data_IF_806999457472
#
_entry.id   IF_806999457472
#
_cell.length_a   1.000
_cell.length_b   1.000
_cell.length_c   1.000
_cell.angle_alpha   90.00
_cell.angle_beta   90.00
_cell.angle_gamma   90.00
#
_symmetry.space_group_name_H-M   'P 1'
#
loop_
_entity.id
_entity.type
_entity.pdbx_description
1 polymer ?
#
# COMPACT_ATOMS: atom_id res chain seq x y z
N UNK A 1 52.40 69.96 -3.34
CA UNK A 1 51.25 69.72 -3.95
C UNK A 1 50.80 68.12 -3.72
N UNK A 2 49.50 68.07 -2.86
CA UNK A 2 48.81 66.89 -2.54
C UNK A 2 48.36 65.89 -3.27
N UNK A 3 49.02 64.52 -3.04
CA UNK A 3 48.44 63.59 -3.54
C UNK A 3 48.29 62.16 -2.47
N UNK A 4 48.25 62.15 -1.31
CA UNK A 4 46.13 61.24 -1.08
C UNK A 4 46.86 59.92 -1.22
N UNK A 5 46.92 59.20 -0.47
CA UNK A 5 46.83 57.88 0.14
C UNK A 5 45.49 57.17 -0.18
N UNK A 6 45.19 56.18 -1.04
CA UNK A 6 43.85 55.38 -1.19
C UNK A 6 44.24 54.32 -0.63
N UNK A 7 43.58 53.73 0.95
CA UNK A 7 43.78 52.18 1.42
C UNK A 7 42.89 51.48 0.88
N UNK A 8 42.74 50.08 0.56
CA UNK A 8 42.25 49.57 -0.08
C UNK A 8 41.42 48.85 1.29
N UNK A 9 40.17 49.20 1.87
CA UNK A 9 39.46 48.26 2.83
C UNK A 9 38.85 47.13 2.33
N UNK A 10 39.39 46.04 2.53
CA UNK A 10 38.58 44.56 2.47
C UNK A 10 37.69 44.45 3.31
N UNK A 11 36.39 44.14 3.21
CA UNK A 11 35.59 43.72 3.66
C UNK A 11 35.29 42.19 3.76
N UNK A 12 36.05 41.69 4.79
CA UNK A 12 35.76 40.56 5.01
C UNK A 12 34.02 40.18 5.65
N UNK A 13 33.58 40.10 5.02
CA UNK A 13 32.35 39.27 5.53
C UNK A 13 32.06 37.81 5.80
N UNK A 14 31.91 38.10 7.17
CA UNK A 14 31.73 36.59 8.57
C UNK A 14 30.47 36.30 8.26
N UNK A 15 29.89 35.28 7.50
CA UNK A 15 28.88 34.84 7.04
C UNK A 15 28.44 33.95 8.35
N UNK A 16 28.04 33.63 9.78
CA UNK A 16 27.47 33.17 10.72
C UNK A 16 26.63 32.25 10.23
N UNK A 17 26.60 31.29 9.91
CA UNK A 17 25.77 29.97 9.52
C UNK A 17 24.66 29.92 10.79
N UNK A 18 23.61 30.27 11.16
CA UNK A 18 22.83 29.79 11.58
C UNK A 18 22.31 28.65 11.26
N UNK A 19 22.42 27.76 12.16
CA UNK A 19 22.12 26.15 12.09
C UNK A 19 20.48 25.93 12.64
N UNK A 20 19.73 26.12 11.79
CA UNK A 20 18.62 25.97 11.99
C UNK A 20 18.28 24.71 12.73
N UNK A 21 18.02 24.05 14.09
CA UNK A 21 17.59 23.31 14.39
C UNK A 21 16.66 22.62 13.87
N UNK A 22 17.01 21.56 13.40
CA UNK A 22 15.87 20.44 12.69
C UNK A 22 14.44 20.06 13.79
N UNK A 23 13.24 20.70 12.72
CA UNK A 23 12.27 20.11 13.58
C UNK A 23 12.19 19.02 14.21
N UNK A 24 11.66 18.98 15.38
CA UNK A 24 11.53 17.44 15.87
C UNK A 24 9.99 16.72 14.95
N UNK A 25 10.62 16.11 14.12
CA UNK A 25 9.38 15.21 13.89
C UNK A 25 8.62 14.07 14.54
N UNK A 26 8.08 14.47 15.23
CA UNK A 26 7.14 13.91 16.10
C UNK A 26 5.99 14.20 15.49
N UNK A 27 5.13 13.74 14.15
CA UNK A 27 4.39 13.48 13.61
C UNK A 27 3.92 12.15 14.13
N UNK A 28 3.09 11.88 14.85
CA UNK A 28 2.15 10.86 14.98
C UNK A 28 2.06 10.70 13.55
N UNK A 29 2.01 9.68 12.93
CA UNK A 29 1.19 9.40 11.63
C UNK A 29 -0.16 9.30 12.29
N UNK A 30 -1.14 9.96 12.26
CA UNK A 30 -2.57 10.37 12.86
C UNK A 30 -3.42 9.36 10.82
N UNK A 31 -2.82 8.07 10.99
CA UNK A 31 -3.52 7.48 9.91
C UNK A 31 -4.23 6.40 10.33
N UNK A 32 -5.77 6.63 10.61
CA UNK A 32 -6.42 5.79 10.89
C UNK A 32 -5.84 4.55 10.89
N UNK A 33 -6.56 3.06 11.28
CA UNK A 33 -6.12 2.03 10.82
C UNK A 33 -7.97 1.04 11.46
N UNK A 34 -8.37 0.50 9.94
CA UNK A 34 -9.89 0.17 10.28
C UNK A 34 -9.38 -1.34 9.55
N UNK A 35 -9.78 -2.60 10.04
CA UNK A 35 -10.06 -3.94 9.70
C UNK A 35 -11.13 -5.02 10.54
N UNK A 36 -11.41 -5.75 9.34
CA UNK A 36 -12.07 -6.56 10.45
C UNK A 36 -11.43 -7.68 10.92
N UNK A 37 -10.41 -8.35 10.78
CA UNK A 37 -9.38 -9.19 11.03
C UNK A 37 -8.02 -8.44 11.90
N UNK A 38 -7.39 -7.51 10.85
CA UNK A 38 -6.44 -7.12 11.89
C UNK A 38 -6.21 -6.28 12.90
N UNK A 39 -5.25 -6.00 13.88
CA UNK A 39 -4.95 -5.09 14.40
C UNK A 39 -4.02 -4.37 14.31
N UNK A 40 -3.10 -2.87 14.62
CA UNK A 40 -2.48 -2.50 14.06
C UNK A 40 -1.38 -2.43 15.32
N UNK A 41 -0.49 -3.10 15.21
CA UNK A 41 0.69 -2.71 16.80
C UNK A 41 2.48 -2.14 16.73
N UNK A 42 2.45 -1.74 17.62
CA UNK A 42 4.01 -1.02 17.69
C UNK A 42 5.05 -1.61 17.93
N UNK A 43 5.73 -2.38 17.35
CA UNK A 43 7.29 -2.83 16.82
C UNK A 43 7.98 -2.04 17.67
N UNK A 44 8.15 -1.80 18.80
CA UNK A 44 9.78 -0.75 19.70
C UNK A 44 10.70 -1.79 19.73
N UNK A 45 11.86 -1.18 19.08
CA UNK A 45 13.47 -1.96 19.25
C UNK A 45 14.54 -1.21 18.77
N UNK A 46 15.58 -1.78 19.36
CA UNK A 46 17.28 -1.63 19.12
C UNK A 46 17.20 -2.41 18.23
N UNK A 47 18.09 -1.66 16.80
CA UNK A 47 18.20 -2.39 15.59
C UNK A 47 20.39 -2.20 15.68
N UNK A 48 20.62 -3.10 15.03
CA UNK A 48 22.17 -3.02 14.14
C UNK A 48 22.12 -3.59 12.94
N UNK A 49 22.87 -2.76 11.96
CA UNK A 49 23.29 -3.38 10.59
C UNK A 49 24.16 -2.47 10.04
N UNK A 50 24.86 -3.74 9.57
CA UNK A 50 26.53 -3.57 8.76
C UNK A 50 26.24 -2.88 7.05
N UNK A 51 26.85 -1.98 6.77
CA UNK A 51 26.73 -1.32 5.57
C UNK A 51 27.64 -1.33 5.16
N UNK A 52 27.90 -0.88 3.92
CA UNK A 52 29.13 -0.72 2.80
C UNK A 52 29.70 0.52 3.37
N UNK A 53 30.96 0.92 3.56
CA UNK A 53 31.74 2.08 4.01
C UNK A 53 31.04 3.26 3.47
N UNK A 54 30.69 4.28 3.86
CA UNK A 54 30.04 5.67 3.56
C UNK A 54 28.28 5.51 2.82
N UNK A 55 28.13 4.71 3.23
CA UNK A 55 26.40 4.00 2.75
C UNK A 55 25.40 5.37 3.92
N UNK A 56 24.82 5.42 3.53
CA UNK A 56 23.37 6.63 4.25
C UNK A 56 22.76 5.40 5.04
N UNK A 57 22.90 6.01 6.16
CA UNK A 57 22.11 5.31 7.45
C UNK A 57 20.66 4.61 7.33
N UNK A 58 19.85 5.51 6.83
CA UNK A 58 18.77 5.48 6.44
C UNK A 58 17.97 4.37 5.19
N UNK A 59 19.11 4.61 4.50
CA UNK A 59 18.64 3.58 3.55
C UNK A 59 19.28 1.91 3.59
N UNK A 60 20.08 1.72 4.31
CA UNK A 60 20.85 0.89 5.13
C UNK A 60 19.76 0.11 6.07
N UNK A 61 19.34 1.17 6.78
CA UNK A 61 18.01 0.29 8.28
C UNK A 61 16.91 0.20 7.26
N UNK A 62 16.36 1.04 5.93
CA UNK A 62 15.46 0.71 5.01
C UNK A 62 15.73 -0.91 4.26
N UNK A 63 16.58 -1.27 3.45
CA UNK A 63 17.05 -2.46 3.35
C UNK A 63 16.98 -3.83 4.34
N UNK A 64 17.96 -3.31 5.72
CA UNK A 64 17.41 -4.32 6.37
C UNK A 64 15.74 -4.57 6.97
N UNK A 65 15.17 -3.23 7.52
CA UNK A 65 13.67 -3.58 7.06
C UNK A 65 12.90 -4.06 6.07
N UNK A 66 13.15 -4.12 5.15
CA UNK A 66 12.70 -5.23 4.32
C UNK A 66 12.34 -6.86 4.29
N UNK A 67 13.76 -7.26 5.25
CA UNK A 67 13.08 -8.41 5.57
C UNK A 67 12.42 -8.68 6.95
N UNK A 68 12.17 -7.63 7.09
CA UNK A 68 10.72 -7.63 8.46
C UNK A 68 9.55 -7.86 7.58
N UNK A 69 9.50 -7.54 6.32
CA UNK A 69 8.33 -8.28 5.67
C UNK A 69 7.87 -9.29 5.48
N UNK A 70 8.62 -10.44 5.26
CA UNK A 70 8.93 -11.62 4.62
C UNK A 70 8.76 -12.48 6.01
N UNK A 71 9.52 -11.78 7.45
CA UNK A 71 9.61 -12.39 8.38
C UNK A 71 8.11 -12.33 9.10
N UNK A 72 7.79 -11.54 8.92
CA UNK A 72 6.16 -11.21 9.50
C UNK A 72 4.65 -11.66 8.72
N UNK A 73 5.25 -11.95 7.47
CA UNK A 73 4.30 -12.73 6.47
C UNK A 73 3.69 -13.97 6.93
N UNK A 74 5.18 -14.87 7.26
CA UNK A 74 4.95 -15.81 8.51
C UNK A 74 4.02 -16.17 8.55
N UNK A 75 3.48 -14.91 9.70
CA UNK A 75 1.99 -14.82 11.00
C UNK A 75 1.17 -14.03 10.16
N UNK A 76 0.71 -13.81 8.99
CA UNK A 76 -0.09 -13.09 8.60
C UNK A 76 -0.09 -11.66 8.61
N UNK A 77 1.17 -11.11 8.68
CA UNK A 77 1.04 -10.15 9.39
C UNK A 77 2.21 -9.25 8.42
N UNK A 78 1.89 -8.03 7.93
CA UNK A 78 3.08 -7.11 7.72
C UNK A 78 3.53 -5.77 8.27
N UNK A 79 5.13 -5.25 8.41
CA UNK A 79 5.52 -3.95 8.95
C UNK A 79 5.08 -2.79 8.02
N UNK A 80 4.52 -1.61 7.91
CA UNK A 80 4.50 -0.63 7.47
C UNK A 80 5.74 0.28 7.06
N UNK A 81 6.60 0.22 6.25
CA UNK A 81 7.73 0.40 6.21
C UNK A 81 7.58 1.62 5.80
N UNK A 82 6.79 2.74 5.11
CA UNK A 82 6.49 4.36 5.31
C UNK A 82 6.26 5.16 6.09
N UNK A 83 5.79 3.99 7.14
CA UNK A 83 5.37 4.95 8.43
C UNK A 83 6.57 4.31 9.85
N UNK A 84 7.17 3.53 9.48
CA UNK A 84 8.49 3.20 10.70
C UNK A 84 9.20 4.89 11.20
N UNK A 85 9.58 4.86 12.62
CA UNK A 85 10.04 5.93 13.22
C UNK A 85 11.33 5.36 13.30
N UNK A 86 12.05 6.11 12.72
CA UNK A 86 13.89 5.71 13.01
C UNK A 86 14.16 6.95 13.84
N UNK A 87 14.81 6.73 14.90
CA UNK A 87 15.55 7.49 15.80
C UNK A 87 16.76 7.38 16.21
N UNK A 88 17.03 8.00 16.96
CA UNK A 88 19.03 7.39 17.82
C UNK A 88 19.75 6.81 16.60
N UNK A 89 19.98 7.50 15.55
CA UNK A 89 20.86 6.94 14.40
C UNK A 89 22.36 7.25 14.70
N UNK A 90 23.02 6.14 14.71
CA UNK A 90 24.85 6.41 15.01
C UNK A 90 25.23 5.50 14.17
N UNK A 91 25.61 6.07 13.66
CA UNK A 91 27.17 5.07 12.35
C UNK A 91 28.48 5.32 13.23
N UNK A 92 29.02 4.20 13.00
CA UNK A 92 30.66 3.99 13.46
C UNK A 92 31.24 3.49 12.50
N UNK A 93 32.65 3.11 12.07
CA UNK A 93 33.33 2.42 11.32
C UNK A 93 33.99 1.57 11.86
N UNK A 94 33.78 0.16 11.11
CA UNK A 94 33.70 -1.29 11.15
C UNK A 94 34.86 -1.83 10.21
N UNK A 95 36.26 -1.70 10.16
CA UNK A 95 37.39 -2.05 9.28
C UNK A 95 36.73 -1.06 7.70
N UNK A 96 36.13 -1.92 6.83
CA UNK A 96 36.07 -1.54 5.49
C UNK A 96 34.31 -1.55 5.46
N UNK A 97 33.83 -1.16 6.57
CA UNK A 97 32.28 -1.19 6.92
C UNK A 97 31.88 -0.15 7.63
N UNK A 98 30.50 0.04 7.87
CA UNK A 98 29.92 0.90 8.71
C UNK A 98 28.82 0.31 9.50
N UNK A 99 29.01 0.45 10.56
CA UNK A 99 28.07 -0.69 11.34
C UNK A 99 27.13 0.90 11.88
N UNK A 100 25.90 0.77 11.93
CA UNK A 100 24.77 1.65 12.31
C UNK A 100 23.32 0.97 13.32
N UNK A 101 23.77 1.47 14.21
CA UNK A 101 22.58 1.55 15.11
C UNK A 101 21.53 2.53 15.26
N UNK A 102 20.29 1.71 15.70
CA UNK A 102 19.23 2.60 15.34
C UNK A 102 18.20 2.79 16.71
N UNK A 103 17.24 3.16 17.10
CA UNK A 103 16.23 3.00 17.20
C UNK A 103 14.68 2.94 16.49
N UNK A 104 13.91 2.07 16.40
CA UNK A 104 12.89 2.04 15.68
C UNK A 104 11.49 1.72 16.25
N UNK A 105 10.21 2.22 15.66
CA UNK A 105 9.13 1.88 16.07
C UNK A 105 8.33 1.21 14.68
N UNK A 106 8.27 0.33 14.80
CA UNK A 106 7.69 -0.02 13.20
C UNK A 106 5.89 -0.42 13.61
N UNK A 107 5.13 0.47 12.76
CA UNK A 107 3.51 -0.26 12.59
C UNK A 107 3.79 -1.09 12.42
N UNK A 108 2.54 -2.53 12.66
CA UNK A 108 2.62 -3.47 12.23
C UNK A 108 0.97 -4.12 12.49
N UNK A 109 0.96 -4.42 11.10
CA UNK A 109 -0.85 -5.06 10.47
C UNK A 109 -0.40 -5.92 10.96
N UNK A 110 -0.82 -6.61 12.04
CA UNK A 110 -1.17 -8.14 12.73
C UNK A 110 -2.60 -8.41 12.42
N UNK A 111 -2.19 -9.58 11.78
CA UNK A 111 -3.25 -10.47 11.01
C UNK A 111 -4.30 -11.53 12.31
N UNK A 112 -4.81 -10.95 13.02
CA UNK A 112 -5.46 -11.09 14.37
C UNK A 112 -6.04 -10.21 15.07
N UNK A 113 -7.61 -11.12 15.51
CA UNK A 113 -8.18 -9.12 17.15
C UNK A 113 -7.91 -10.07 18.32
N UNK A 114 -7.22 -10.85 18.26
CA UNK A 114 -7.56 -11.43 19.77
C UNK A 114 -6.04 -12.12 19.78
N UNK A 115 -5.56 -12.57 21.24
CA UNK A 115 -4.63 -13.19 21.31
C UNK A 115 -3.44 -12.38 20.84
N UNK A 116 -3.41 -11.20 21.12
CA UNK A 116 -2.29 -10.40 20.40
C UNK A 116 -0.71 -10.80 20.88
N UNK A 117 0.12 -10.95 20.71
CA UNK A 117 1.15 -10.85 21.05
C UNK A 117 1.95 -10.20 21.90
N UNK A 118 2.33 -10.17 22.94
CA UNK A 118 3.26 -9.18 23.64
C UNK A 118 4.85 -9.50 23.62
N UNK A 119 5.03 -10.50 23.25
CA UNK A 119 6.76 -9.85 23.05
C UNK A 119 6.88 -10.72 21.32
N UNK A 120 7.80 -10.67 20.43
CA UNK A 120 8.52 -10.79 19.23
C UNK A 120 10.04 -11.29 19.19
N UNK A 121 10.56 -11.64 18.42
CA UNK A 121 11.98 -11.48 18.44
C UNK A 121 12.04 -11.14 16.66
N UNK A 122 12.53 -10.26 15.76
CA UNK A 122 12.57 -9.86 14.69
C UNK A 122 14.35 -10.46 14.58
N UNK A 123 14.21 -11.30 13.43
CA UNK A 123 15.65 -12.00 12.88
C UNK A 123 16.00 -11.30 11.54
N UNK A 124 16.58 -10.50 11.89
CA UNK A 124 16.86 -9.60 10.41
C UNK A 124 18.68 -9.83 9.97
N UNK A 125 18.79 -9.69 8.50
CA UNK A 125 20.16 -9.65 7.83
C UNK A 125 21.32 -8.69 8.89
N UNK A 126 22.58 -8.59 9.47
CA UNK A 126 23.02 -8.07 10.17
C UNK A 126 23.80 -7.22 8.88
N UNK A 127 24.27 -7.55 7.56
CA UNK A 127 24.94 -7.18 6.81
C UNK A 127 23.91 -7.17 5.53
N UNK A 128 23.75 -5.56 5.30
CA UNK A 128 23.04 -5.32 3.91
C UNK A 128 23.68 -5.06 2.70
N UNK A 129 25.04 -5.19 2.64
CA UNK A 129 25.95 -4.93 1.93
C UNK A 129 25.48 -5.78 0.30
N UNK A 130 26.01 -5.61 -0.62
CA UNK A 130 25.24 -6.46 -1.54
C UNK A 130 26.41 -7.85 -1.78
N UNK A 131 27.54 -8.19 -1.10
CA UNK A 131 28.44 -9.22 -0.55
C UNK A 131 27.29 -9.82 0.61
N UNK A 132 27.39 -9.17 1.43
CA UNK A 132 26.28 -9.55 2.47
C UNK A 132 24.94 -10.70 2.18
N UNK A 133 24.07 -9.52 1.90
CA UNK A 133 23.11 -10.33 0.72
C UNK A 133 23.38 -11.47 0.16
N UNK A 134 24.25 -11.40 -0.75
CA UNK A 134 24.23 -12.98 -1.58
C UNK A 134 24.78 -14.03 -1.31
N UNK A 135 25.82 -13.70 0.20
CA UNK A 135 26.41 -14.84 1.15
C UNK A 135 24.93 -14.84 1.72
N UNK A 136 23.73 -14.47 2.75
CA UNK A 136 22.88 -14.51 3.27
C UNK A 136 21.86 -15.62 2.64
N UNK A 137 21.84 -14.56 1.27
CA UNK A 137 20.75 -15.65 0.53
C UNK A 137 21.28 -17.52 0.24
N UNK A 138 22.66 -17.17 -0.09
CA UNK A 138 23.43 -18.65 -0.76
C UNK A 138 23.61 -19.41 0.51
N UNK A 139 23.31 -19.14 2.14
CA UNK A 139 23.45 -20.09 2.69
C UNK A 139 21.55 -19.96 3.57
N UNK A 140 20.93 -19.27 3.58
CA UNK A 140 19.67 -19.30 3.97
C UNK A 140 18.52 -19.56 2.82
N UNK A 141 18.57 -19.21 1.56
CA UNK A 141 17.90 -19.08 0.44
C UNK A 141 17.04 -20.34 0.45
N UNK A 142 17.57 -21.39 0.49
CA UNK A 142 16.95 -22.70 0.61
C UNK A 142 15.87 -23.43 1.93
N UNK A 143 16.39 -22.81 3.06
CA UNK A 143 15.84 -23.47 3.89
C UNK A 143 14.80 -22.39 5.42
N UNK A 144 14.95 -21.19 4.94
CA UNK A 144 14.55 -19.43 5.54
C UNK A 144 13.46 -19.05 4.64
N UNK A 145 12.76 -19.90 3.73
CA UNK A 145 12.24 -19.01 2.60
C UNK A 145 10.08 -19.75 2.95
N UNK A 146 9.63 -19.24 2.25
CA UNK A 146 7.97 -19.93 2.40
C UNK A 146 8.26 -21.21 1.12
N UNK A 147 8.66 -22.01 1.36
CA UNK A 147 8.75 -23.69 0.28
C UNK A 147 7.94 -23.19 -0.63
N UNK A 148 6.33 -23.47 -0.06
CA UNK A 148 5.29 -23.70 -0.92
C UNK A 148 5.19 -22.40 -2.13
N UNK A 149 4.99 -21.41 -1.74
CA UNK A 149 5.09 -19.98 -2.41
C UNK A 149 6.40 -19.85 -3.58
N UNK A 150 7.47 -19.49 -2.87
CA UNK A 150 8.99 -19.31 -3.54
C UNK A 150 9.03 -19.44 -4.77
N UNK A 151 9.22 -18.47 -5.55
CA UNK A 151 9.86 -19.31 -7.03
C UNK A 151 10.64 -17.84 -7.49
N UNK A 152 11.65 -18.18 -8.50
CA UNK A 152 12.61 -17.39 -8.80
C UNK A 152 13.41 -16.19 -7.77
N UNK A 153 14.13 -17.23 -6.45
CA UNK A 153 14.19 -16.58 -5.44
C UNK A 153 15.80 -16.28 -5.93
N UNK A 154 15.86 -14.76 -5.69
CA UNK A 154 17.44 -14.05 -6.14
C UNK A 154 17.48 -12.69 -4.91
N UNK A 155 18.44 -12.25 -5.22
CA UNK A 155 18.83 -10.87 -4.25
C UNK A 155 17.82 -9.82 -3.87
N UNK A 156 17.01 -9.83 -4.97
CA UNK A 156 16.67 -8.63 -5.42
C UNK A 156 14.85 -9.16 -4.65
N UNK A 157 14.50 -10.13 -4.68
CA UNK A 157 13.01 -10.58 -3.64
C UNK A 157 13.46 -11.31 -2.68
N UNK A 158 14.40 -11.55 -2.00
CA UNK A 158 14.35 -13.08 -1.01
C UNK A 158 13.96 -12.19 0.00
N UNK A 159 14.22 -10.84 0.14
CA UNK A 159 13.36 -10.06 1.50
C UNK A 159 12.17 -10.53 1.73
N UNK A 160 11.37 -10.43 0.77
CA UNK A 160 9.79 -10.68 0.31
C UNK A 160 9.61 -12.40 0.55
N UNK A 161 10.07 -13.18 0.47
CA UNK A 161 10.16 -15.33 0.51
C UNK A 161 10.60 -15.36 1.84
N UNK A 162 11.51 -14.58 2.36
CA UNK A 162 12.29 -14.94 3.72
C UNK A 162 11.16 -15.19 5.21
N UNK A 163 11.46 -16.47 5.60
CA UNK A 163 10.96 -17.28 6.78
C UNK A 163 11.49 -17.41 7.99
N UNK A 164 11.86 -16.51 8.95
CA UNK A 164 12.62 -17.64 9.99
C UNK A 164 11.80 -18.34 11.12
N UNK A 165 10.69 -18.76 10.97
CA UNK A 165 9.81 -19.54 12.02
C UNK A 165 9.44 -20.91 11.33
N UNK A 166 9.82 -20.84 9.84
CA UNK A 166 10.08 -22.29 9.31
C UNK A 166 10.39 -23.59 9.37
N UNK A 167 10.61 -24.87 9.36
CA UNK A 167 11.19 -25.77 10.25
C UNK A 167 12.93 -25.95 8.96
N UNK A 168 13.54 -25.91 9.77
CA UNK A 168 14.73 -26.10 9.71
C UNK A 168 15.08 -24.63 8.85
N UNK A 169 15.04 -23.28 9.14
CA UNK A 169 15.45 -22.15 9.21
C UNK A 169 16.13 -22.04 10.68
N UNK A 170 17.70 -22.31 10.34
CA UNK A 170 18.45 -22.12 11.25
C UNK A 170 19.51 -21.10 11.23
N UNK A 171 19.30 -19.70 12.13
CA UNK A 171 19.74 -18.71 11.07
C UNK A 171 21.37 -18.56 12.68
N UNK A 172 22.24 -17.74 11.75
CA UNK A 172 23.57 -17.88 13.02
C UNK A 172 23.97 -16.50 13.27
N UNK A 173 24.43 -16.40 14.59
CA UNK A 173 24.41 -14.93 15.51
C UNK A 173 25.32 -14.11 14.45
N UNK A 174 26.13 -14.58 13.84
CA UNK A 174 27.42 -13.95 13.14
C UNK A 174 26.36 -13.46 11.87
N UNK A 175 25.16 -14.05 10.94
CA UNK A 175 24.27 -13.26 9.81
C UNK A 175 23.47 -12.54 10.07
N UNK A 176 22.63 -12.90 11.28
CA UNK A 176 21.59 -12.24 11.68
C UNK A 176 21.77 -11.78 13.08
N UNK A 177 20.73 -10.46 12.94
CA UNK A 177 20.23 -10.14 14.13
C UNK A 177 19.22 -10.16 15.13
N UNK A 178 19.46 -10.78 16.18
CA UNK A 178 18.00 -11.49 16.69
C UNK A 178 17.42 -10.09 17.59
N UNK A 179 16.68 -9.60 17.07
CA UNK A 179 16.11 -8.19 18.04
C UNK A 179 14.72 -8.10 18.96
N UNK A 180 14.85 -8.41 20.22
CA UNK A 180 13.65 -8.30 20.59
C UNK A 180 12.75 -7.46 20.61
N UNK A 181 11.59 -7.41 20.83
CA UNK A 181 11.04 -6.51 20.41
C UNK A 181 9.65 -6.03 21.18
N UNK A 182 9.54 -5.05 21.79
CA UNK A 182 8.36 -4.39 22.42
C UNK A 182 7.20 -3.89 21.89
N UNK A 183 6.01 -4.82 21.83
CA UNK A 183 4.80 -4.60 21.47
C UNK A 183 4.03 -4.27 22.33
N UNK A 184 3.06 -3.10 21.83
CA UNK A 184 2.20 -2.37 22.27
C UNK A 184 0.90 -1.99 21.30
N UNK A 185 -0.44 -2.12 21.50
CA UNK A 185 -0.83 -1.84 20.50
C UNK A 185 -1.07 -0.48 20.63
N UNK A 186 -1.56 0.12 19.07
CA UNK A 186 -1.17 1.04 18.16
C UNK A 186 -2.62 2.05 18.70
N UNK A 187 -3.00 3.34 19.37
CA UNK A 187 -3.65 4.30 19.23
C UNK A 187 -4.70 4.39 17.75
N UNK A 188 -4.16 4.10 16.17
CA UNK A 188 -4.54 4.42 15.59
C UNK A 188 -5.35 3.34 15.07
N UNK A 189 -5.99 2.34 16.15
CA UNK A 189 -6.53 1.33 15.51
C UNK A 189 -8.21 1.83 15.44
N UNK A 190 -8.99 1.98 14.96
CA UNK A 190 -10.16 2.38 14.33
C UNK A 190 -11.12 1.61 14.19
N UNK A 191 -12.63 1.70 15.37
CA UNK A 191 -13.77 0.66 14.79
C UNK A 191 -15.16 1.28 14.25
N UNK A 192 -15.75 0.61 13.12
CA UNK A 192 -16.71 1.58 13.13
C UNK A 192 -17.01 2.82 12.18
N UNK A 193 -15.47 2.81 11.24
CA UNK A 193 -16.27 3.88 10.35
C UNK A 193 -16.29 3.68 9.39
N UNK A 194 -17.44 4.61 8.60
CA UNK A 194 -17.80 4.38 7.11
C UNK A 194 -16.74 4.87 5.95
N UNK A 195 -17.04 4.77 4.80
CA UNK A 195 -16.88 5.78 3.45
C UNK A 195 -17.77 6.50 4.07
N UNK A 196 -17.16 7.97 3.10
CA UNK A 196 -18.54 9.20 2.81
C UNK A 196 -19.02 8.99 2.03
N UNK A 197 -20.25 8.26 2.68
CA UNK A 197 -20.97 8.02 1.63
C UNK A 197 -22.01 8.99 0.74
N UNK A 198 -22.02 10.04 1.55
CA UNK A 198 -22.42 11.53 1.22
C UNK A 198 -21.92 12.34 0.23
N UNK A 199 -20.56 12.26 0.24
CA UNK A 199 -19.80 12.67 -0.38
C UNK A 199 -19.69 11.16 -2.19
N UNK A 200 -19.49 10.47 -2.02
CA UNK A 200 -19.61 9.14 -3.05
C UNK A 200 -20.88 9.61 -3.68
N UNK A 201 -22.40 9.92 -3.31
CA UNK A 201 -23.52 10.28 -4.13
C UNK A 201 -23.54 11.89 -4.06
N UNK A 202 -22.79 12.73 -3.94
CA UNK A 202 -22.94 13.88 -4.33
C UNK A 202 -23.41 13.94 -5.92
N UNK A 203 -22.95 13.54 -6.76
CA UNK A 203 -23.77 13.66 -7.75
C UNK A 203 -24.68 12.59 -8.16
N UNK A 204 -25.36 11.94 -7.83
CA UNK A 204 -26.23 10.92 -8.06
C UNK A 204 -25.86 9.49 -8.97
N UNK A 205 -24.21 9.20 -8.86
CA UNK A 205 -23.61 8.52 -9.55
C UNK A 205 -22.82 7.75 -8.79
N UNK A 206 -22.37 6.25 -8.45
CA UNK A 206 -21.54 5.46 -7.70
C UNK A 206 -20.43 5.35 -9.68
N UNK A 207 -19.45 6.10 -9.47
CA UNK A 207 -18.37 5.34 -10.45
C UNK A 207 -16.94 4.46 -10.16
N UNK A 208 -16.93 3.32 -10.58
CA UNK A 208 -15.66 2.62 -10.26
C UNK A 208 -15.09 2.40 -11.42
N UNK A 209 -13.79 2.40 -11.07
CA UNK A 209 -12.46 1.92 -12.05
C UNK A 209 -12.00 0.54 -11.48
N UNK A 210 -11.97 -0.52 -12.60
CA UNK A 210 -11.56 -1.85 -11.66
C UNK A 210 -10.29 -1.78 -12.54
N UNK A 211 -9.20 -2.25 -12.05
CA UNK A 211 -7.76 -2.36 -13.22
C UNK A 211 -7.82 -3.37 -12.73
N UNK A 212 -7.11 -4.57 -13.91
CA UNK A 212 -6.65 -5.88 -13.93
C UNK A 212 -5.12 -5.77 -14.46
N UNK A 213 -4.10 -5.93 -13.60
CA UNK A 213 -2.76 -6.40 -14.09
C UNK A 213 -2.88 -7.45 -14.34
N UNK A 214 -1.94 -7.77 -15.88
CA UNK A 214 -1.28 -9.60 -16.24
C UNK A 214 0.03 -9.55 -15.51
N UNK A 215 -0.08 -10.78 -14.84
CA UNK A 215 0.64 -11.54 -14.30
C UNK A 215 1.88 -11.65 -15.05
N UNK A 216 2.35 -11.77 -16.82
CA UNK A 216 3.09 -11.95 -17.65
C UNK A 216 2.72 -10.62 -18.28
N UNK A 217 3.54 -9.44 -18.64
CA UNK A 217 3.29 -8.77 -19.91
C UNK A 217 3.38 -9.21 -21.00
N UNK A 218 2.19 -9.00 -22.33
CA UNK A 218 2.31 -10.15 -23.33
C UNK A 218 1.16 -10.80 -23.55
N UNK A 219 0.84 -11.27 -21.85
CA UNK A 219 0.22 -12.78 -21.95
C UNK A 219 -1.30 -12.41 -22.50
N UNK A 220 -2.03 -12.90 -23.05
CA UNK A 220 -3.22 -13.02 -23.91
C UNK A 220 -4.35 -14.38 -23.51
N UNK A 221 -3.82 -15.25 -22.57
CA UNK A 221 -4.51 -16.26 -22.29
C UNK A 221 -5.38 -16.43 -20.81
N UNK A 222 -5.99 -17.33 -20.88
CA UNK A 222 -7.05 -17.02 -19.48
C UNK A 222 -5.79 -17.70 -18.30
N UNK A 223 -4.65 -18.42 -18.97
CA UNK A 223 -3.62 -19.32 -17.82
C UNK A 223 -3.16 -18.01 -17.01
N UNK A 224 -2.81 -16.85 -17.52
CA UNK A 224 -2.85 -15.59 -16.77
C UNK A 224 -3.51 -15.18 -15.74
N UNK A 225 -3.31 -14.93 -14.61
CA UNK A 225 -4.03 -14.73 -13.66
C UNK A 225 -4.78 -13.58 -13.40
N UNK A 226 -4.57 -12.46 -14.29
CA UNK A 226 -5.20 -11.52 -14.39
C UNK A 226 -6.01 -11.01 -15.80
N UNK A 227 -5.30 -11.68 -16.97
CA UNK A 227 -6.56 -11.86 -18.05
C UNK A 227 -7.56 -13.00 -17.17
N UNK A 228 -8.08 -14.13 -16.22
CA UNK A 228 -8.23 -14.64 -15.96
C UNK A 228 -9.38 -13.68 -15.23
N UNK A 229 -8.84 -12.96 -13.95
CA UNK A 229 -9.33 -12.02 -12.70
C UNK A 229 -10.21 -11.27 -13.60
N UNK A 230 -9.96 -10.51 -14.85
CA UNK A 230 -10.72 -9.74 -15.28
C UNK A 230 -12.02 -9.85 -16.46
N UNK A 231 -12.01 -11.83 -16.99
CA UNK A 231 -12.74 -11.69 -17.44
C UNK A 231 -14.15 -12.27 -16.18
N UNK A 232 -13.35 -12.90 -15.21
CA UNK A 232 -14.26 -13.37 -14.09
C UNK A 232 -14.47 -12.49 -13.60
N UNK A 233 -14.31 -10.90 -13.55
CA UNK A 233 -14.91 -10.02 -12.75
C UNK A 233 -16.36 -9.40 -13.98
N UNK A 234 -16.08 -9.60 -15.41
CA UNK A 234 -17.14 -9.76 -15.54
C UNK A 234 -17.67 -10.00 -16.27
N UNK A 235 -17.92 -11.80 -15.94
CA UNK A 235 -19.13 -12.57 -15.87
C UNK A 235 -19.68 -12.26 -14.23
N UNK A 236 -19.25 -11.47 -13.14
CA UNK A 236 -19.78 -11.38 -12.28
C UNK A 236 -20.88 -10.04 -11.95
N UNK A 237 -19.90 -8.95 -13.18
CA UNK A 237 -21.06 -7.73 -13.38
C UNK A 237 -22.39 -8.18 -14.05
N UNK A 238 -21.95 -9.64 -14.96
CA UNK A 238 -23.23 -9.75 -15.98
C UNK A 238 -24.13 -10.56 -15.03
N UNK A 239 -24.15 -11.37 -13.90
CA UNK A 239 -24.69 -11.70 -13.04
C UNK A 239 -25.73 -10.63 -12.13
N UNK A 240 -24.87 -9.86 -11.84
CA UNK A 240 -25.86 -8.38 -11.18
C UNK A 240 -26.54 -7.64 -11.84
N UNK A 241 -27.05 -8.20 -13.10
CA UNK A 241 -28.12 -7.66 -14.41
C UNK A 241 -29.47 -7.54 -13.99
N UNK A 242 -29.48 -8.67 -12.67
CA UNK A 242 -31.10 -8.27 -12.38
C UNK A 242 -31.10 -7.53 -11.62
N UNK A 243 -30.27 -7.16 -10.81
CA UNK A 243 -30.09 -6.14 -9.79
C UNK A 243 -30.15 -4.46 -10.13
N UNK A 244 -28.63 -4.60 -10.95
CA UNK A 244 -28.22 -3.25 -11.21
C UNK A 244 -28.64 -2.81 -12.49
N UNK A 245 -29.34 -3.82 -13.67
CA UNK A 245 -29.90 -2.93 -14.94
C UNK A 245 -28.69 -2.76 -15.76
N UNK A 246 -27.20 -3.51 -15.58
CA UNK A 246 -26.21 -3.59 -16.57
C UNK A 246 -26.02 -3.91 -18.05
N UNK A 247 -25.63 -2.43 -18.58
CA UNK A 247 -25.59 -2.89 -20.02
C UNK A 247 -24.36 -2.50 -20.38
N UNK A 248 -23.10 -3.44 -20.84
CA UNK A 248 -21.79 -3.32 -21.21
C UNK A 248 -21.82 -2.22 -22.82
N UNK A 249 -20.03 -1.27 -22.65
CA UNK A 249 -20.29 -0.98 -23.66
C UNK A 249 -18.62 -1.40 -23.62
N UNK A 250 -18.43 -1.70 -24.90
CA UNK A 250 -18.96 -2.26 -25.96
C UNK A 250 -20.04 -3.38 -26.13
N UNK A 251 -21.48 -3.88 -26.47
CA UNK A 251 -22.15 -4.49 -26.23
C UNK A 251 -22.30 -5.55 -26.56
N UNK A 252 -21.62 -5.96 -27.58
CA UNK A 252 -21.17 -7.70 -27.81
C UNK A 252 -20.34 -8.29 -27.56
N UNK A 253 -19.74 -7.80 -26.41
CA UNK A 253 -18.61 -8.39 -25.76
C UNK A 253 -18.64 -10.07 -25.44
N UNK A 254 -17.96 -10.89 -25.17
CA UNK A 254 -17.68 -12.27 -25.05
C UNK A 254 -18.08 -12.74 -23.46
N UNK A 255 -18.95 -14.36 -23.32
CA UNK A 255 -19.02 -14.14 -21.91
C UNK A 255 -18.10 -13.88 -20.78
N UNK A 256 -17.04 -14.15 -21.08
CA UNK A 256 -15.84 -13.50 -20.41
C UNK A 256 -14.91 -13.43 -21.33
N UNK A 257 -14.66 -11.44 -21.28
CA UNK A 257 -14.00 -10.62 -21.89
C UNK A 257 -12.29 -10.92 -21.67
N UNK A 258 -11.47 -11.19 -22.25
CA UNK A 258 -10.13 -11.23 -22.45
C UNK A 258 -8.76 -9.92 -22.92
N UNK A 259 -7.88 -9.68 -23.49
CA UNK A 259 -7.54 -9.19 -23.90
C UNK A 259 -8.00 -8.34 -25.37
N UNK A 260 -8.76 -8.74 -25.82
CA UNK A 260 -9.55 -8.73 -27.00
C UNK A 260 -10.47 -7.16 -26.65
N UNK A 261 -10.66 -7.26 -25.61
CA UNK A 261 -11.66 -6.33 -24.92
C UNK A 261 -11.01 -6.06 -23.58
N UNK A 262 -9.89 -5.52 -23.61
CA UNK A 262 -9.58 -4.94 -22.44
C UNK A 262 -10.14 -3.80 -21.85
N UNK A 263 -11.35 -2.60 -22.07
CA UNK A 263 -11.74 -1.69 -21.74
C UNK A 263 -13.21 -1.83 -21.65
N UNK A 264 -14.14 -2.66 -20.77
CA UNK A 264 -15.55 -2.55 -21.04
C UNK A 264 -16.14 -1.53 -19.85
N UNK A 265 -16.77 -0.88 -20.02
CA UNK A 265 -17.80 0.03 -19.24
C UNK A 265 -19.32 -0.79 -19.48
N UNK A 266 -19.45 -0.48 -17.71
CA UNK A 266 -21.11 -1.37 -17.66
C UNK A 266 -21.57 0.10 -16.92
N UNK A 267 -22.91 0.35 -17.02
CA UNK A 267 -23.75 1.62 -17.07
C UNK A 267 -24.93 0.70 -16.67
N UNK A 268 -25.48 1.28 -15.56
CA UNK A 268 -27.13 0.96 -14.43
C UNK A 268 -27.63 1.64 -14.08
N UNK A 269 -28.39 0.91 -12.88
CA UNK A 269 -29.05 1.96 -11.73
C UNK A 269 -29.09 1.29 -10.65
N UNK A 270 -29.05 1.40 -9.80
CA UNK A 270 -29.53 0.58 -8.14
C UNK A 270 -31.74 0.37 -8.36
N UNK A 271 -31.72 -0.13 -7.65
CA UNK A 271 -32.91 -0.77 -7.80
C UNK A 271 -33.66 0.93 -7.12
N UNK A 272 -33.46 1.90 -6.52
CA UNK A 272 -33.73 3.13 -6.15
C UNK A 272 -33.80 4.13 -7.39
N UNK A 273 -33.15 4.01 -8.32
CA UNK A 273 -32.86 4.69 -9.60
C UNK A 273 -31.21 5.35 -9.62
N UNK A 274 -30.78 5.21 -8.51
CA UNK A 274 -29.04 6.11 -8.81
C UNK A 274 -28.18 5.08 -9.23
N UNK A 275 -27.62 6.08 -10.03
CA UNK A 275 -27.08 5.82 -11.22
C UNK A 275 -25.06 5.24 -10.91
N UNK A 276 -24.98 4.05 -11.52
CA UNK A 276 -23.90 3.12 -11.62
C UNK A 276 -23.22 3.02 -12.75
N UNK A 277 -22.19 3.74 -12.77
CA UNK A 277 -20.98 3.24 -13.95
C UNK A 277 -19.92 2.44 -13.03
N UNK A 278 -19.38 1.32 -14.35
CA UNK A 278 -17.88 0.76 -13.89
C UNK A 278 -17.31 0.54 -14.80
N UNK A 279 -15.96 0.38 -14.80
CA UNK A 279 -15.22 0.61 -16.05
C UNK A 279 -13.57 -0.55 -15.51
N UNK A 280 -13.98 -1.30 -16.34
CA UNK A 280 -13.30 -2.69 -16.01
C UNK A 280 -12.10 -2.35 -16.99
N UNK A 281 -11.19 -2.19 -16.75
CA UNK A 281 -9.60 -2.62 -17.47
C UNK A 281 -8.91 -3.59 -17.22
N UNK A 282 -7.80 -3.71 -18.97
CA UNK A 282 -6.85 -4.61 -18.08
C UNK A 282 -5.66 -4.40 -18.98
N UNK A 283 -4.90 -4.30 -18.25
CA UNK A 283 -3.10 -3.91 -18.92
C UNK A 283 -2.37 -4.90 -18.23
N UNK A 284 -1.41 -4.62 -19.35
CA UNK A 284 0.10 -5.30 -19.16
C UNK A 284 0.50 -5.42 -17.57
N UNK A 285 0.59 -3.94 -17.55
CA UNK A 285 1.52 -3.33 -16.25
C UNK A 285 1.08 -1.61 -15.97
N UNK A 286 1.05 -0.87 -14.96
CA UNK A 286 0.92 -0.01 -14.69
C UNK A 286 2.29 0.62 -14.68
N UNK A 287 3.51 -0.01 -14.67
CA UNK A 287 4.69 0.43 -15.17
C UNK A 287 5.19 1.09 -16.09
N UNK A 288 4.34 0.08 -17.27
CA UNK A 288 4.15 0.48 -18.48
C UNK A 288 3.83 1.35 -19.32
N UNK A 289 4.64 2.21 -19.88
CA UNK A 289 3.92 3.48 -20.84
C UNK A 289 3.25 2.97 -21.82
N UNK A 290 1.52 3.23 -21.84
CA UNK A 290 0.78 2.89 -22.55
C UNK A 290 -0.06 3.84 -22.93
N UNK A 291 -0.36 4.75 -23.78
CA UNK A 291 -0.97 6.59 -23.99
C UNK A 291 -2.09 6.50 -24.05
N UNK A 292 -3.04 5.14 -24.27
CA UNK A 292 -4.53 4.89 -24.51
C UNK A 292 -5.06 4.51 -23.37
N UNK A 293 -4.38 3.45 -22.07
CA UNK A 293 -4.62 3.51 -21.37
C UNK A 293 -4.53 5.02 -20.33
N UNK A 294 -3.14 5.48 -20.11
CA UNK A 294 -2.72 6.73 -19.31
C UNK A 294 -3.77 7.63 -19.86
N UNK A 295 -4.12 7.46 -21.19
CA UNK A 295 -5.14 8.73 -21.37
C UNK A 295 -6.77 8.17 -20.49
N UNK A 296 -6.68 7.42 -21.01
CA UNK A 296 -8.21 6.86 -19.98
C UNK A 296 -8.48 6.84 -18.97
N UNK A 297 -7.32 6.76 -18.13
CA UNK A 297 -7.52 6.35 -16.61
C UNK A 297 -7.62 7.63 -16.21
N UNK A 298 -6.71 8.62 -16.97
CA UNK A 298 -6.56 10.26 -16.70
C UNK A 298 -7.95 10.67 -16.50
N UNK A 299 -9.17 10.19 -17.84
CA UNK A 299 -10.00 10.73 -17.82
C UNK A 299 -11.25 10.25 -17.09
N UNK A 300 -11.14 8.80 -16.55
CA UNK A 300 -11.61 8.14 -15.81
C UNK A 300 -11.43 9.00 -14.26
N UNK A 301 -10.48 8.77 -13.48
CA UNK A 301 -10.25 9.06 -12.31
C UNK A 301 -10.68 10.27 -11.68
N UNK A 302 -11.10 11.63 -12.64
CA UNK A 302 -10.92 12.87 -12.68
C UNK A 302 -12.59 12.74 -11.68
N UNK A 303 -13.52 11.67 -11.72
CA UNK A 303 -14.64 11.33 -11.05
C UNK A 303 -14.73 10.28 -10.51
N UNK A 304 -13.87 9.50 -10.24
CA UNK A 304 -14.07 8.26 -9.82
C UNK A 304 -14.21 8.22 -7.91
N UNK A 305 -15.13 7.64 -8.05
CA UNK A 305 -15.59 7.50 -5.95
C UNK A 305 -14.55 5.94 -5.80
N UNK A 306 -14.49 5.00 -6.74
CA UNK A 306 -13.48 3.51 -5.74
C UNK A 306 -12.72 3.72 -7.62
N UNK A 307 -11.58 3.23 -6.96
CA UNK A 307 -10.33 3.01 -7.45
C UNK A 307 -9.81 1.71 -7.30
N UNK A 308 -10.00 0.57 -8.19
CA UNK A 308 -9.29 -1.15 -7.87
C UNK A 308 -8.32 -1.14 -8.17
N UNK A 309 -7.26 -1.25 -8.03
CA UNK A 309 -5.92 -1.93 -8.71
C UNK A 309 -6.13 -3.73 -8.36
N UNK A 310 -5.68 -4.57 -9.42
CA UNK A 310 -5.83 -6.11 -8.93
C UNK A 310 -4.81 -6.48 -10.32
N UNK A 311 -3.57 -6.29 -8.89
CA UNK A 311 -2.68 -7.47 -9.95
C UNK A 311 -1.01 -7.04 -8.76
N UNK A 312 0.10 -7.55 -9.16
CA UNK A 312 1.56 -7.45 -8.28
C UNK A 312 1.73 -5.90 -7.77
N UNK A 313 1.88 -6.43 -6.42
CA UNK A 313 2.06 -5.05 -5.56
C UNK A 313 3.05 -3.80 -5.82
N UNK A 314 4.42 -4.40 -7.05
CA UNK A 314 5.20 -3.82 -7.13
C UNK A 314 5.75 -2.72 -6.53
N UNK A 315 6.08 -3.49 -5.17
CA UNK A 315 6.50 -2.60 -3.73
C UNK A 315 6.16 -0.72 -3.87
N UNK A 316 4.86 -0.60 -4.10
CA UNK A 316 4.59 0.88 -4.32
C UNK A 316 4.61 1.58 -5.54
N UNK A 317 5.09 0.58 -6.61
CA UNK A 317 5.60 1.52 -7.91
C UNK A 317 4.08 1.66 -8.45
N UNK A 318 3.22 1.13 -8.67
CA UNK A 318 1.77 0.91 -8.77
C UNK A 318 0.65 1.49 -8.31
N UNK A 319 0.69 1.88 -7.01
CA UNK A 319 0.23 3.47 -6.44
C UNK A 319 0.61 4.33 -6.90
N UNK A 320 1.84 4.71 -7.14
CA UNK A 320 2.59 5.95 -7.55
C UNK A 320 2.20 5.93 -8.86
N UNK A 321 2.36 5.05 -9.78
CA UNK A 321 1.68 5.19 -11.20
C UNK A 321 0.63 5.61 -11.41
N UNK A 322 -0.43 4.78 -10.63
CA UNK A 322 -1.85 5.34 -10.90
C UNK A 322 -2.14 7.14 -10.36
N UNK A 323 -1.15 7.09 -9.48
CA UNK A 323 -1.12 8.70 -8.64
C UNK A 323 -0.47 9.87 -9.93
N UNK A 324 0.61 8.92 -10.53
CA UNK A 324 0.97 10.16 -11.76
C UNK A 324 -0.01 10.05 -13.09
N UNK A 325 -0.52 8.97 -13.32
CA UNK A 325 -1.18 8.80 -14.61
C UNK A 325 -2.39 9.11 -14.70
N UNK A 326 -3.58 9.24 -13.00
CA UNK A 326 -4.53 9.85 -13.13
C UNK A 326 -4.64 11.25 -12.91
N UNK A 327 -6.00 11.80 -12.88
CA UNK A 327 -5.93 13.30 -13.04
C UNK A 327 -7.53 13.65 -11.85
N UNK A 328 -6.75 13.77 -10.56
CA UNK A 328 -7.33 13.94 -9.43
C UNK A 328 -7.97 15.43 -9.32
N UNK A 329 -8.94 15.52 -8.99
CA UNK A 329 -9.47 16.74 -9.00
C UNK A 329 -10.22 17.45 -7.39
N UNK A 330 -10.17 18.55 -7.05
CA UNK A 330 -10.10 18.95 -5.59
C UNK A 330 -11.46 18.70 -5.27
N UNK A 331 -11.54 18.07 -3.93
CA UNK A 331 -13.16 17.79 -3.09
C UNK A 331 -13.30 16.20 -3.56
N UNK A 332 -13.17 15.98 -4.84
CA UNK A 332 -13.47 14.27 -4.75
C UNK A 332 -12.89 13.43 -4.05
N UNK A 333 -14.08 12.54 -3.67
CA UNK A 333 -13.38 11.95 -2.48
C UNK A 333 -13.68 10.39 -3.63
N UNK A 334 -12.13 9.69 -2.98
CA UNK A 334 -12.10 8.65 -3.85
C UNK A 334 -11.42 7.49 -2.75
N UNK A 335 -11.90 6.43 -2.82
CA UNK A 335 -11.77 5.14 -2.28
C UNK A 335 -10.75 4.43 -3.12
N UNK A 336 -9.54 4.20 -2.87
CA UNK A 336 -8.61 3.36 -3.57
C UNK A 336 -7.78 2.35 -2.76
N UNK A 337 -8.43 0.97 -3.99
CA UNK A 337 -7.95 -0.32 -3.05
C UNK A 337 -6.76 -0.97 -4.08
N UNK A 338 -5.58 -1.00 -3.38
CA UNK A 338 -4.85 -1.85 -3.94
C UNK A 338 -4.57 -3.09 -3.31
N UNK A 339 -5.40 -3.95 -4.16
CA UNK A 339 -5.55 -5.73 -4.27
C UNK A 339 -4.17 -6.47 -4.95
N UNK A 340 -2.81 -6.24 -4.02
CA UNK A 340 -1.93 -7.20 -4.68
C UNK A 340 -1.26 -7.46 -3.25
N UNK A 341 -0.50 -8.71 -3.76
CA UNK A 341 0.31 -8.93 -2.44
C UNK A 341 0.99 -7.91 -0.89
N UNK A 342 0.78 -7.64 0.04
CA UNK A 342 1.20 -7.41 0.92
C UNK A 342 1.57 -5.63 0.75
N UNK A 343 0.16 -5.27 0.50
CA UNK A 343 0.41 -3.63 -0.23
C UNK A 343 0.47 -2.64 0.92
N UNK A 344 -0.26 -3.23 2.19
CA UNK A 344 0.34 -2.21 3.25
C UNK A 344 1.65 -2.03 3.69
N UNK A 345 2.71 -2.78 3.40
CA UNK A 345 4.39 -2.57 3.69
C UNK A 345 4.85 -1.62 2.74
N UNK A 346 4.16 -1.31 1.51
CA UNK A 346 4.67 -0.05 0.35
C UNK A 346 3.69 0.80 -0.22
N UNK A 347 2.43 0.59 -0.02
CA UNK A 347 1.92 2.07 -0.05
C UNK A 347 2.25 3.07 0.87
N UNK A 348 3.01 4.30 0.07
CA UNK A 348 3.99 4.76 1.32
C UNK A 348 3.89 6.66 1.00
N UNK A 349 2.53 6.25 1.05
CA UNK A 349 1.44 7.99 1.09
C UNK A 349 2.33 9.26 0.20
N UNK A 350 2.30 8.78 -0.84
CA UNK A 350 2.87 9.56 -2.18
C UNK A 350 1.34 10.05 -2.73
N UNK A 351 0.41 9.05 -2.64
CA UNK A 351 -1.20 9.41 -3.21
C UNK A 351 -1.49 10.46 -2.23
N UNK A 352 -1.68 10.03 -0.65
CA UNK A 352 -2.52 11.13 -0.18
C UNK A 352 -1.08 12.59 0.01
N UNK A 353 0.14 13.00 -0.29
CA UNK A 353 0.76 13.96 -0.54
C UNK A 353 0.23 14.73 -1.54
N UNK A 354 0.02 14.03 -2.89
CA UNK A 354 -0.94 14.46 -4.00
C UNK A 354 -1.93 14.81 -3.78
N UNK A 355 -2.32 14.51 -3.11
CA UNK A 355 -3.77 14.80 -2.56
C UNK A 355 -3.91 15.98 -2.07
N UNK A 356 -3.33 16.01 -0.88
CA UNK A 356 -2.68 17.31 -0.01
C UNK A 356 -2.62 18.85 -0.94
N UNK A 357 -1.93 18.53 -2.09
CA UNK A 357 -1.59 19.69 -2.79
C UNK A 357 -2.71 20.04 -3.57
N UNK A 358 -3.54 19.39 -3.91
CA UNK A 358 -4.99 19.88 -4.27
C UNK A 358 -6.05 20.20 -3.32
N UNK A 359 -5.77 20.09 -2.18
CA UNK A 359 -6.66 20.07 -1.16
C UNK A 359 -6.53 21.05 0.06
N UNK A 360 -6.64 22.63 0.16
CA UNK A 360 -6.08 23.40 1.08
C UNK A 360 -6.76 23.11 2.38
N UNK A 361 -8.04 22.56 2.49
CA UNK A 361 -8.68 22.39 3.38
C UNK A 361 -7.95 20.93 4.09
N UNK A 362 -7.10 20.08 3.71
CA UNK A 362 -6.58 18.85 3.83
C UNK A 362 -5.38 18.66 3.73
N UNK A 363 -4.20 18.76 4.15
CA UNK A 363 -2.98 19.00 4.89
C UNK A 363 -2.26 17.82 4.72
N UNK A 364 -3.36 16.70 5.43
CA UNK A 364 -2.91 15.13 5.12
C UNK A 364 -3.20 14.44 4.42
N UNK A 365 -3.95 14.82 3.76
CA UNK A 365 -4.03 14.44 1.90
C UNK A 365 -5.61 13.48 1.88
N UNK A 366 -5.93 12.83 3.23
CA UNK A 366 -6.92 11.94 3.79
C UNK A 366 -8.05 12.22 3.57
N UNK A 367 -8.72 13.25 3.98
CA UNK A 367 -9.69 14.00 4.19
C UNK A 367 -10.88 13.14 2.61
N UNK A 368 -10.38 13.37 1.64
CA UNK A 368 -10.28 12.83 0.05
C UNK A 368 -10.15 11.57 -0.26
N UNK A 369 -9.19 11.09 0.86
CA UNK A 369 -9.31 9.64 0.43
C UNK A 369 -8.72 8.58 1.11
N UNK A 370 -9.55 7.34 0.93
CA UNK A 370 -9.43 6.21 1.98
C UNK A 370 -8.56 5.25 0.82
N UNK A 371 -7.85 4.21 1.42
CA UNK A 371 -6.90 3.35 1.11
C UNK A 371 -7.14 1.81 1.50
N UNK A 372 -7.53 1.07 1.02
CA UNK A 372 -7.44 -0.35 0.85
C UNK A 372 -6.20 -1.10 0.46
N UNK A 373 -6.14 -1.70 1.62
CA UNK A 373 -4.34 -2.59 1.44
C UNK A 373 -5.06 -3.56 2.25
N UNK A 374 -3.67 -4.60 2.08
CA UNK A 374 -3.87 -5.85 2.82
C UNK A 374 -2.03 -6.51 3.75
N UNK A 375 -2.31 -6.90 4.01
CA UNK A 375 -0.93 -7.34 5.05
C UNK A 375 -0.75 -8.90 4.84
N UNK A 376 -0.81 -9.60 4.15
CA UNK A 376 -0.74 -10.50 3.57
C UNK A 376 -0.63 -11.31 1.74
N UNK A 377 -0.08 -12.11 1.42
CA UNK A 377 0.33 -12.22 0.56
C UNK A 377 -1.57 -12.58 -0.54
N UNK A 378 -1.74 -11.98 -1.71
CA UNK A 378 -2.99 -12.20 -2.27
C UNK A 378 -3.13 -12.68 -3.18
N UNK A 379 -4.42 -13.49 -3.52
CA UNK A 379 -4.79 -14.70 -4.60
C UNK A 379 -5.53 -13.40 -5.51
N UNK A 380 -4.99 -13.61 -7.28
CA UNK A 380 -5.88 -12.82 -7.87
C UNK A 380 -7.19 -13.72 -8.04
N UNK A 381 -8.02 -14.55 -7.57
CA UNK A 381 -9.17 -15.13 -7.83
C UNK A 381 -9.73 -14.67 -7.17
N UNK A 382 -9.52 -14.20 -6.08
CA UNK A 382 -10.66 -13.31 -4.92
C UNK A 382 -10.97 -12.13 -5.28
N UNK A 383 -10.00 -10.61 -5.97
CA UNK A 383 -10.47 -9.76 -6.40
C UNK A 383 -11.70 -9.85 -7.18
N UNK A 384 -11.95 -10.19 -7.66
CA UNK A 384 -12.98 -10.25 -8.49
C UNK A 384 -14.71 -10.65 -7.90
N UNK A 385 -14.67 -11.20 -7.02
CA UNK A 385 -15.80 -11.25 -6.09
C UNK A 385 -15.98 -10.28 -4.92
N UNK A 386 -14.76 -9.77 -4.67
CA UNK A 386 -14.34 -8.21 -3.82
C UNK A 386 -14.37 -7.61 -4.29
N UNK A 387 -13.89 -7.18 -5.14
CA UNK A 387 -14.26 -5.56 -5.91
C UNK A 387 -15.75 -5.49 -6.66
N UNK A 388 -16.53 -6.69 -6.99
CA UNK A 388 -17.85 -6.48 -7.19
C UNK A 388 -18.89 -6.49 -5.64
N UNK A 389 -18.66 -6.74 -5.09
CA UNK A 389 -19.07 -7.07 -3.42
C UNK A 389 -19.52 -5.53 -2.73
N UNK A 390 -17.41 -4.97 -2.90
CA UNK A 390 -17.38 -3.15 -2.73
C UNK A 390 -18.78 -2.29 -3.26
N UNK A 391 -18.72 -2.19 -4.37
CA UNK A 391 -19.94 -2.11 -5.66
C UNK A 391 -21.05 -2.21 -4.81
N UNK A 392 -21.74 -3.00 -4.99
CA UNK A 392 -22.79 -3.22 -4.20
C UNK A 392 -23.11 -3.14 -3.11
N UNK A 393 -22.24 -2.60 -1.92
CA UNK A 393 -22.05 -2.11 -0.75
C UNK A 393 -22.03 -0.97 -0.69
N UNK A 394 -21.30 -0.41 -1.38
CA UNK A 394 -21.04 1.46 -1.76
C UNK A 394 -22.54 1.86 -2.47
N UNK A 395 -23.63 0.71 -2.48
CA UNK A 395 -24.85 0.80 -3.79
C UNK A 395 -25.86 0.94 -2.67
N UNK A 396 -26.04 0.29 -0.86
CA UNK A 396 -27.11 0.37 -0.43
C UNK A 396 -26.94 1.03 0.88
N UNK A 397 -26.85 2.41 0.26
CA UNK A 397 -27.44 3.38 1.27
C UNK A 397 -28.36 3.75 2.35
N UNK A 398 -29.38 2.87 2.13
CA UNK A 398 -30.67 2.35 2.78
C UNK A 398 -29.99 1.67 3.72
N UNK A 399 -28.88 0.77 4.06
CA UNK A 399 -28.08 0.05 5.18
C UNK A 399 -26.85 -0.18 4.87
N UNK A 400 -26.04 1.34 4.59
CA UNK A 400 -24.44 2.05 4.14
C UNK A 400 -24.13 1.15 5.37
N UNK A 401 -22.73 0.45 4.55
CA UNK A 401 -22.16 -0.25 5.48
C UNK A 401 -20.60 0.46 6.07
N UNK A 402 -20.20 0.30 7.30
CA UNK A 402 -19.01 0.41 7.72
C UNK A 402 -17.82 -0.36 6.88
N UNK A 403 -16.98 0.08 7.07
CA UNK A 403 -15.42 -0.51 6.32
C UNK A 403 -15.13 -1.65 6.98
N UNK A 404 -15.39 -2.63 8.49
CA UNK A 404 -15.35 -3.73 8.34
C UNK A 404 -16.42 -4.22 7.70
N UNK A 405 -17.69 -3.86 7.83
CA UNK A 405 -18.82 -4.64 7.36
C UNK A 405 -18.41 -5.18 5.68
N UNK A 406 -17.94 -4.11 4.73
CA UNK A 406 -17.22 -4.15 3.60
C UNK A 406 -16.32 -5.08 3.35
N UNK A 407 -14.96 -5.23 4.34
CA UNK A 407 -13.62 -6.24 4.45
C UNK A 407 -14.10 -7.58 4.92
N UNK A 408 -15.52 -7.66 5.86
CA UNK A 408 -15.76 -8.87 6.42
C UNK A 408 -16.49 -9.93 5.13
N UNK A 409 -16.47 -9.33 3.92
CA UNK A 409 -16.98 -9.83 3.04
C UNK A 409 -15.78 -10.29 1.89
N UNK A 410 -14.76 -9.79 2.23
CA UNK A 410 -14.14 -10.28 1.63
C UNK A 410 -13.81 -12.14 2.13
N UNK A 411 -12.49 -12.79 1.08
CA UNK A 411 -11.73 -13.67 1.36
C UNK A 411 -11.47 -14.02 3.12
N UNK A 412 -11.40 -15.01 3.53
CA UNK A 412 -10.81 -15.14 5.16
C UNK A 412 -9.73 -14.93 5.01
N UNK A 413 -9.07 -15.19 4.05
CA UNK A 413 -7.60 -15.41 3.98
C UNK A 413 -7.05 -13.70 3.56
N UNK A 414 -7.62 -13.07 2.88
CA UNK A 414 -7.40 -11.51 2.60
C UNK A 414 -7.77 -11.32 4.09
N UNK A 415 -6.44 -10.21 4.80
CA UNK A 415 -6.59 -9.34 5.67
C UNK A 415 -6.07 -7.97 4.62
N UNK A 416 -7.33 -7.59 4.71
CA UNK A 416 -7.56 -6.39 3.99
C UNK A 416 -7.53 -5.14 5.41
N UNK A 417 -7.06 -4.10 5.63
CA UNK A 417 -6.89 -3.13 6.10
C UNK A 417 -7.06 -1.32 5.51
N UNK A 418 -7.93 -0.17 6.17
CA UNK A 418 -8.16 0.81 5.67
C UNK A 418 -7.20 1.90 6.65
N UNK A 419 -6.53 2.72 5.41
CA UNK A 419 -5.99 3.81 6.22
C UNK A 419 -6.87 5.22 5.63
N UNK A 420 -6.33 6.03 6.02
CA UNK A 420 -7.06 7.79 5.65
C UNK A 420 -8.56 8.07 6.09
N UNK A 421 -8.97 6.49 6.71
CA UNK A 421 -10.53 6.92 7.33
C UNK A 421 -10.79 7.33 8.43
N UNK A 422 -9.61 8.24 9.28
CA UNK A 422 -9.50 8.92 10.64
C UNK A 422 -10.06 9.97 10.80
N UNK A 423 -10.50 10.98 9.88
CA UNK A 423 -11.20 12.07 9.22
C UNK A 423 -12.67 11.98 8.69
N UNK A 424 -13.00 11.12 8.74
CA UNK A 424 -14.38 10.16 7.96
C UNK A 424 -15.59 11.39 8.64
N UNK A 425 -16.11 11.90 8.39
CA UNK A 425 -17.69 12.59 9.45
C UNK A 425 -18.67 11.59 9.07
N UNK A 426 -19.28 11.03 7.82
CA UNK A 426 -20.87 10.15 7.67
C UNK A 426 -20.92 9.62 8.91
N UNK A 427 -22.11 9.55 9.03
CA UNK A 427 -22.70 9.01 9.85
C UNK A 427 -24.50 8.52 9.16
N UNK A 428 -24.91 6.84 9.30
CA UNK A 428 -26.23 7.29 8.92
C UNK A 428 -27.33 7.53 9.88
N UNK A 429 -27.68 8.15 8.75
CA UNK A 429 -29.13 8.88 9.95
C UNK A 429 -29.69 7.76 10.85
N UNK A 430 -30.53 8.11 12.06
CA UNK A 430 -30.99 6.87 12.87
C UNK A 430 -32.33 6.45 12.17
N UNK A 431 -32.28 5.19 12.27
CA UNK A 431 -33.96 4.50 11.69
C UNK A 431 -34.87 5.05 12.14
N UNK A 432 -35.50 5.75 11.22
CA UNK A 432 -36.99 6.41 11.52
C UNK A 432 -38.02 5.67 12.41
N UNK A 433 -38.26 5.74 13.40
CA UNK A 433 -38.83 5.37 14.42
C UNK A 433 -40.30 4.73 13.86
#
# INVERSE_FOLDING_TARGET
MSLRTFGCLSLVLTLAACAVPSADDTSSSESGFTSDKATLLDFAFDGEVLAPAGSSPEAAIQNQLYYSVGALNGRNSVGRLDAVKITDVRAEPEGARTRIRYHAVLPVGWGAKYGLPTAYTLELPRDVSQQGLRAFLSKYGATCIDLWSAHDVSIGNYWYYYRTDVRGCALDDADAVKIPVTITRSDDNRDGTYPEYDRIWADGLLHAIVIFGKDRAGASGFTDFGVSAYGQFNVKLRMYQAGLKLTPSPVDIPGAPGTDFPDVTWEGSFPDGRKVKVNALLVDSLGAYNPAFDARYAELSSTADLIIYNGHAAFGDNVRALTRKGRFVTGQYTIVSMMGCDSFAYVDGYMAQERARLNADDPNGTRYLDMITNVTPANPTWFPQEAANMIQMLGDVARPSTYQQILRTFDPKHIAVVTGDEDNTYRPAPPSP
#
